data_IF_173649469997
#
_entry.id   IF_173649469997
#
_cell.length_a   1.000
_cell.length_b   1.000
_cell.length_c   1.000
_cell.angle_alpha   90.00
_cell.angle_beta   90.00
_cell.angle_gamma   90.00
#
_symmetry.space_group_name_H-M   'P 1'
#
loop_
_entity.id
_entity.type
_entity.pdbx_description
1 polymer ?
#
# COMPACT_ATOMS: atom_id res chain seq x y z
N UNK A 1 7.89 -8.85 8.69
CA UNK A 1 8.64 -7.77 9.00
C UNK A 1 8.11 -6.63 9.11
N UNK A 2 8.27 -5.27 8.81
CA UNK A 2 7.53 -4.34 8.84
C UNK A 2 7.75 -3.57 7.19
N UNK A 3 6.73 -2.71 6.75
CA UNK A 3 6.48 -2.42 5.31
C UNK A 3 7.08 -0.80 5.85
N UNK A 4 7.27 0.58 5.71
CA UNK A 4 8.00 1.54 5.74
C UNK A 4 7.84 2.31 4.67
N UNK A 5 7.16 3.29 4.37
CA UNK A 5 7.88 4.54 3.24
C UNK A 5 8.69 5.31 3.75
N UNK A 6 9.61 5.61 2.65
CA UNK A 6 10.84 6.91 3.15
C UNK A 6 10.05 8.02 3.09
N UNK A 7 10.40 9.29 3.58
CA UNK A 7 10.26 10.71 4.27
C UNK A 7 9.39 10.95 2.89
N UNK A 8 9.96 11.46 1.61
CA UNK A 8 9.24 11.46 0.64
C UNK A 8 8.11 10.59 -0.05
N UNK A 9 7.83 9.53 -0.03
CA UNK A 9 7.06 9.03 -0.16
C UNK A 9 5.72 8.72 1.03
N UNK A 10 6.10 9.41 2.11
CA UNK A 10 4.54 9.29 3.08
C UNK A 10 4.76 10.71 2.68
N UNK A 11 5.33 11.59 2.41
CA UNK A 11 4.80 13.12 1.96
C UNK A 11 3.95 13.15 0.85
N UNK A 12 4.57 12.44 -0.22
CA UNK A 12 3.32 12.04 -1.62
C UNK A 12 2.40 11.42 -1.27
N UNK A 13 1.87 10.06 -0.03
CA UNK A 13 1.16 9.86 -0.16
C UNK A 13 -0.44 10.32 1.23
N UNK A 14 0.56 11.61 1.89
CA UNK A 14 -0.30 12.23 2.35
C UNK A 14 -1.20 13.37 1.82
N UNK A 15 -0.45 13.79 1.20
CA UNK A 15 -1.24 14.73 -0.23
C UNK A 15 -2.29 14.13 -1.00
N UNK A 16 -2.05 12.76 -1.59
CA UNK A 16 -2.99 11.89 -1.89
C UNK A 16 -4.02 12.01 -1.49
N UNK A 17 -4.00 10.83 -0.19
CA UNK A 17 -5.21 10.97 1.08
C UNK A 17 -5.84 12.16 0.87
N UNK A 18 -5.50 13.34 1.51
CA UNK A 18 -6.31 14.29 1.48
C UNK A 18 -6.94 15.26 0.45
N UNK A 19 -6.31 14.96 -1.28
CA UNK A 19 -6.63 15.26 -1.57
C UNK A 19 -7.73 14.59 -2.27
N UNK A 20 -8.08 13.60 -1.92
CA UNK A 20 -8.81 11.97 -2.09
C UNK A 20 -9.97 11.92 -0.88
N UNK A 21 -11.12 12.75 -1.06
CA UNK A 21 -11.95 12.30 -0.17
C UNK A 21 -12.41 11.05 -0.18
N UNK A 22 -12.91 10.32 0.95
CA UNK A 22 -13.03 8.76 0.65
C UNK A 22 -11.80 7.57 0.70
N UNK A 23 -10.42 8.15 0.74
CA UNK A 23 -9.27 7.43 0.69
C UNK A 23 -9.01 6.79 2.73
N UNK A 24 -8.69 5.67 2.53
CA UNK A 24 -8.17 5.30 3.95
C UNK A 24 -7.17 5.14 3.96
N UNK A 25 -5.83 5.29 2.71
CA UNK A 25 -4.27 5.26 2.59
C UNK A 25 -4.21 4.41 1.01
N UNK A 26 -2.94 4.10 1.72
CA UNK A 26 -2.05 3.33 0.10
C UNK A 26 -2.35 1.86 0.40
N UNK A 27 -2.76 1.71 -0.54
CA UNK A 27 -2.97 -0.10 -1.02
C UNK A 27 -1.28 -0.15 -1.64
N UNK A 28 -0.44 -1.73 -1.59
CA UNK A 28 0.48 -1.87 -1.68
C UNK A 28 0.72 -3.71 -2.06
N UNK A 29 1.55 -3.74 -3.22
CA UNK A 29 1.51 -5.08 -3.61
C UNK A 29 2.41 -5.63 -4.52
N UNK A 30 1.60 -6.99 -5.18
CA UNK A 30 2.81 -7.03 -6.70
C UNK A 30 1.83 -7.79 -7.07
N UNK A 31 1.91 -7.60 -8.31
CA UNK A 31 1.42 -8.51 -9.76
C UNK A 31 2.42 -9.33 -10.35
N UNK A 32 1.93 -10.43 -11.07
CA UNK A 32 2.66 -11.40 -11.85
C UNK A 32 2.94 -9.60 -13.08
N UNK A 33 4.54 -10.29 -13.78
CA UNK A 33 4.52 -9.57 -14.86
C UNK A 33 5.25 -10.22 -15.64
N UNK A 34 4.79 -10.06 -17.19
CA UNK A 34 6.00 -11.40 -18.36
C UNK A 34 6.19 -12.54 -17.62
N UNK A 35 6.70 -13.30 -18.32
CA UNK A 35 6.67 -14.85 -18.03
C UNK A 35 6.82 -15.63 -16.89
N UNK A 36 7.69 -14.38 -15.68
CA UNK A 36 8.10 -15.04 -14.64
C UNK A 36 8.62 -13.98 -13.67
N UNK A 37 8.44 -12.70 -13.81
CA UNK A 37 8.77 -11.27 -13.18
C UNK A 37 7.30 -10.95 -11.94
N UNK A 38 7.47 -10.02 -11.43
CA UNK A 38 6.61 -9.16 -10.31
C UNK A 38 6.67 -8.13 -10.74
N UNK A 39 5.90 -6.79 -10.52
CA UNK A 39 5.61 -5.82 -10.71
C UNK A 39 4.98 -5.10 -9.48
N UNK A 40 5.51 -4.32 -8.76
CA UNK A 40 4.98 -3.05 -8.02
C UNK A 40 3.70 -2.64 -8.33
N UNK A 41 2.39 -2.51 -7.62
CA UNK A 41 1.30 -2.25 -7.52
C UNK A 41 1.17 -1.15 -6.53
N UNK A 42 0.56 0.21 -6.78
CA UNK A 42 0.14 1.44 -5.65
C UNK A 42 -1.09 2.02 -6.28
N UNK A 43 -2.09 1.86 -5.05
CA UNK A 43 -3.21 2.29 -5.03
C UNK A 43 -3.51 3.02 -4.36
N UNK A 44 -5.01 4.14 -4.00
CA UNK A 44 -5.51 4.69 -2.79
C UNK A 44 -6.00 3.77 -2.33
N UNK A 45 -6.18 3.25 -1.30
CA UNK A 45 -7.21 2.09 -0.22
C UNK A 45 -8.39 3.35 -0.15
N UNK A 46 -9.72 2.88 -0.85
CA UNK A 46 -11.04 3.23 -0.86
C UNK A 46 -11.71 2.42 0.56
N UNK A 47 -11.09 0.89 0.86
CA UNK A 47 -11.58 0.53 1.43
C UNK A 47 -10.46 -0.87 2.19
N UNK A 48 -10.99 -1.18 3.42
CA UNK A 48 -10.18 -2.19 3.95
C UNK A 48 -10.86 -3.28 3.44
N UNK A 49 -9.79 -4.58 3.09
CA UNK A 49 -10.26 -6.04 2.93
C UNK A 49 -10.08 -6.62 4.26
N UNK A 50 -10.87 -7.72 4.16
CA UNK A 50 -10.89 -8.40 5.23
C UNK A 50 -9.71 -9.04 6.12
N UNK A 51 -8.28 -9.53 5.06
CA UNK A 51 -7.48 -9.83 5.14
C UNK A 51 -6.02 -9.39 4.43
N UNK A 52 -6.26 -8.01 4.81
CA UNK A 52 -5.50 -6.91 4.54
C UNK A 52 -4.71 -6.74 5.55
N UNK A 53 -3.32 -7.03 5.67
CA UNK A 53 -2.02 -6.78 6.32
C UNK A 53 -2.58 -4.67 6.34
N UNK A 54 -2.50 -4.17 7.72
CA UNK A 54 -2.62 -3.20 8.05
C UNK A 54 -1.34 -2.58 8.81
N UNK A 55 -0.35 -1.43 7.77
CA UNK A 55 0.96 -1.09 8.74
C UNK A 55 0.22 0.19 8.74
N UNK A 56 0.98 1.17 9.49
CA UNK A 56 0.70 2.52 9.83
C UNK A 56 1.75 3.56 9.68
N UNK A 57 2.05 4.38 9.73
CA UNK A 57 3.43 5.18 9.39
C UNK A 57 2.75 6.38 8.96
N UNK A 58 2.55 7.26 10.41
CA UNK A 58 2.39 8.79 10.76
C UNK A 58 1.35 9.33 9.83
N UNK A 59 0.18 8.50 10.05
CA UNK A 59 -1.54 8.62 10.32
C UNK A 59 -1.40 8.30 8.99
N UNK A 60 -0.78 7.79 8.12
CA UNK A 60 -1.14 6.87 6.66
C UNK A 60 -1.29 5.54 7.19
N UNK A 61 -2.11 4.99 6.60
CA UNK A 61 -2.58 3.50 6.88
C UNK A 61 -1.69 2.85 5.09
N UNK A 62 -1.50 2.03 5.10
CA UNK A 62 -0.83 0.83 4.08
C UNK A 62 -1.14 -0.37 4.04
N UNK A 63 -2.16 -0.75 2.78
CA UNK A 63 -2.80 -1.82 3.13
C UNK A 63 -2.41 -3.07 2.01
N UNK A 64 -1.63 -3.82 2.31
CA UNK A 64 -1.06 -5.23 1.44
C UNK A 64 -2.30 -6.50 1.94
N UNK A 65 -2.47 -6.82 0.67
CA UNK A 65 -3.47 -8.35 0.22
C UNK A 65 -2.16 -9.57 0.71
N UNK A 66 -3.02 -10.48 0.95
CA UNK A 66 -2.47 -11.64 1.99
C UNK A 66 -2.05 -12.66 0.73
N UNK A 67 -1.96 -12.45 -0.62
CA UNK A 67 -0.79 -12.64 -1.41
C UNK A 67 0.16 -11.64 -2.04
N UNK A 68 0.40 -10.85 -1.85
CA UNK A 68 1.44 -9.52 -1.56
C UNK A 68 2.04 -9.83 -0.76
N UNK A 69 1.98 -9.89 0.31
CA UNK A 69 2.09 -9.96 1.58
C UNK A 69 3.85 -10.71 2.09
N UNK A 70 3.61 -11.87 1.81
CA UNK A 70 4.84 -12.90 1.83
C UNK A 70 5.72 -12.59 1.09
N UNK A 71 5.50 -11.77 -0.23
CA UNK A 71 6.43 -11.38 -1.37
C UNK A 71 7.18 -9.80 -1.20
N UNK A 72 6.92 -9.29 -0.23
CA UNK A 72 7.26 -7.86 0.00
C UNK A 72 7.48 -7.57 1.13
N UNK A 73 7.64 -8.82 2.75
CA UNK A 73 7.63 -8.51 3.81
C UNK A 73 8.95 -8.62 4.00
#
# INVERSE_FOLDING_TARGET
>A
MAISLTPAALERVQRFVQQTPGTLGLRFGVTKTGCSGWGHVTDLAREKRDDDAVFEQEGVRIFVDPVSLPLVD
#
